data_IF_323418654878
#
_entry.id   IF_323418654878
#
_cell.length_a   1.000
_cell.length_b   1.000
_cell.length_c   1.000
_cell.angle_alpha   90.00
_cell.angle_beta   90.00
_cell.angle_gamma   90.00
#
_symmetry.space_group_name_H-M   'P 1'
#
loop_
_entity.id
_entity.type
_entity.pdbx_description
1 polymer ?
#
# COMPACT_ATOMS: atom_id res chain seq x y z
N UNK A 1 -19.25 -17.86 -1.82
CA UNK A 1 -18.28 -17.11 -2.55
C UNK A 1 -17.28 -17.46 -1.86
N UNK A 2 -16.00 -17.78 -2.18
CA UNK A 2 -14.98 -17.88 -1.71
C UNK A 2 -14.79 -16.16 -1.33
N UNK A 3 -13.86 -15.73 -0.22
CA UNK A 3 -13.60 -14.31 0.02
C UNK A 3 -12.56 -13.75 -1.27
N UNK A 4 -12.35 -12.79 -1.30
CA UNK A 4 -11.74 -12.34 -2.33
C UNK A 4 -10.32 -11.94 -1.57
N UNK A 5 -8.85 -12.22 -2.27
CA UNK A 5 -7.81 -11.90 -1.52
C UNK A 5 -7.81 -10.61 -1.49
N UNK A 6 -7.58 -10.21 0.16
CA UNK A 6 -7.48 -9.07 0.80
C UNK A 6 -5.98 -8.08 0.05
N UNK A 7 -6.06 -7.28 -0.59
CA UNK A 7 -4.53 -6.41 -0.55
C UNK A 7 -4.57 -5.30 0.63
N UNK A 8 -3.87 -5.28 1.36
CA UNK A 8 -3.44 -4.83 2.82
C UNK A 8 -2.39 -3.61 2.91
N UNK A 9 -3.25 -2.25 2.36
CA UNK A 9 -2.11 -0.90 2.29
C UNK A 9 -1.31 -0.44 4.27
N UNK A 10 -0.80 -0.98 4.59
CA UNK A 10 -0.53 -0.05 5.78
C UNK A 10 0.54 0.84 6.39
N UNK A 11 -0.06 2.48 6.38
CA UNK A 11 0.72 3.61 5.97
C UNK A 11 1.33 3.39 7.96
N UNK A 12 2.87 4.09 7.99
CA UNK A 12 3.16 5.06 8.88
C UNK A 12 3.01 5.52 8.97
N UNK A 13 1.41 6.03 8.89
CA UNK A 13 0.67 7.36 10.08
C UNK A 13 -0.41 6.84 10.92
N UNK A 14 -0.83 7.66 11.47
CA UNK A 14 -2.25 7.53 12.55
C UNK A 14 -3.23 8.18 12.02
N UNK A 15 -4.45 7.65 11.92
CA UNK A 15 -5.40 7.93 11.48
C UNK A 15 -6.34 9.59 12.19
N UNK A 16 -5.53 10.11 12.91
CA UNK A 16 -6.08 11.09 13.58
C UNK A 16 -5.62 12.64 12.49
N UNK A 17 -6.17 13.44 12.53
CA UNK A 17 -5.81 14.68 11.98
C UNK A 17 -4.24 15.09 12.34
N UNK A 18 -4.22 15.39 13.47
CA UNK A 18 -2.87 15.60 14.40
C UNK A 18 -1.53 15.04 13.39
N UNK A 19 -2.60 13.48 12.62
CA UNK A 19 -0.78 12.66 11.81
C UNK A 19 -0.32 13.08 10.64
N UNK A 20 -1.38 14.43 10.18
CA UNK A 20 -1.26 15.29 8.88
C UNK A 20 0.16 16.47 9.53
N UNK A 21 0.30 16.89 10.58
CA UNK A 21 1.09 18.35 11.13
C UNK A 21 2.39 17.43 11.00
N UNK A 22 2.06 16.46 11.94
CA UNK A 22 3.46 15.34 12.33
C UNK A 22 4.46 14.74 10.53
N UNK A 23 3.45 14.16 9.65
CA UNK A 23 4.07 14.01 8.22
C UNK A 23 4.49 15.24 7.97
N UNK A 24 3.81 16.21 7.38
CA UNK A 24 4.52 17.93 7.13
C UNK A 24 5.75 18.07 7.58
N UNK A 25 5.58 17.85 8.74
CA UNK A 25 6.80 17.92 9.62
C UNK A 25 8.04 17.54 9.52
N UNK A 26 7.89 15.78 9.18
CA UNK A 26 9.00 14.55 9.11
C UNK A 26 9.18 14.86 8.37
N UNK A 27 8.33 15.51 6.85
CA UNK A 27 8.75 15.22 5.46
C UNK A 27 9.55 16.87 5.16
N UNK A 28 9.74 17.25 6.04
CA UNK A 28 10.60 19.07 6.34
C UNK A 28 11.49 19.09 7.08
N UNK A 29 11.79 18.38 8.16
CA UNK A 29 12.59 18.66 9.30
C UNK A 29 13.86 17.04 9.69
N UNK A 30 13.29 16.06 9.25
CA UNK A 30 14.26 14.94 9.46
C UNK A 30 13.50 13.75 9.33
N UNK A 31 13.55 12.56 7.92
CA UNK A 31 13.21 11.39 8.12
C UNK A 31 14.61 11.18 8.63
N UNK A 32 14.68 10.24 9.73
CA UNK A 32 15.44 9.43 9.86
C UNK A 32 15.32 7.90 9.72
N UNK A 33 16.67 7.49 9.67
CA UNK A 33 16.71 5.30 9.27
C UNK A 33 15.42 4.79 10.20
N UNK A 34 15.03 5.39 11.66
CA UNK A 34 14.28 4.71 12.02
C UNK A 34 12.80 5.37 12.20
N UNK A 35 12.05 6.28 11.29
CA UNK A 35 11.38 6.73 11.38
C UNK A 35 10.83 7.35 9.77
N UNK A 36 11.07 6.86 8.85
CA UNK A 36 11.15 7.09 7.41
C UNK A 36 9.70 7.33 6.78
N UNK A 37 9.37 8.45 5.96
CA UNK A 37 8.45 8.71 5.29
C UNK A 37 7.59 8.07 4.68
N UNK A 38 6.01 8.14 4.90
CA UNK A 38 5.02 6.89 4.56
C UNK A 38 5.25 7.10 3.13
N UNK A 39 6.07 6.13 2.19
CA UNK A 39 5.79 6.41 0.54
C UNK A 39 4.51 5.35 0.23
N UNK A 40 4.01 5.01 1.48
CA UNK A 40 2.51 4.13 0.88
C UNK A 40 1.46 5.50 1.24
N UNK A 41 1.88 6.60 1.69
CA UNK A 41 0.92 7.42 2.15
C UNK A 41 1.36 8.79 0.34
N UNK A 42 2.25 9.05 0.29
CA UNK A 42 2.53 9.70 -1.15
C UNK A 42 1.77 8.65 -2.37
N UNK A 43 2.37 7.48 -2.49
CA UNK A 43 1.30 6.90 -3.60
C UNK A 43 -0.38 7.07 -3.30
N UNK A 44 -0.63 6.74 -2.48
CA UNK A 44 -2.57 6.79 -2.23
C UNK A 44 -2.77 8.72 -1.94
N UNK A 45 -2.74 9.21 -1.52
CA UNK A 45 -2.96 11.15 -1.33
C UNK A 45 -1.93 12.38 -1.79
N UNK A 46 -0.74 11.63 -2.40
CA UNK A 46 -0.03 12.19 -2.77
C UNK A 46 0.91 13.41 -1.57
N UNK A 47 1.18 12.58 -0.44
CA UNK A 47 1.86 13.11 0.54
C UNK A 47 0.86 13.88 1.50
N UNK A 48 0.60 15.47 1.36
CA UNK A 48 0.13 16.30 1.94
C UNK A 48 -1.84 16.31 1.86
N UNK A 49 -2.39 15.47 1.16
CA UNK A 49 -3.67 15.72 0.68
C UNK A 49 -4.43 14.71 1.61
N UNK A 50 -5.85 15.09 2.38
CA UNK A 50 -6.61 13.70 2.96
C UNK A 50 -7.06 12.97 1.91
N UNK A 51 -7.14 13.43 0.25
CA UNK A 51 -8.12 12.92 -0.13
C UNK A 51 -6.98 11.96 -1.24
N UNK A 52 -7.73 10.68 -1.39
CA UNK A 52 -7.14 9.69 -2.62
C UNK A 52 -6.72 10.74 -3.70
N UNK A 53 -5.74 10.74 -4.12
CA UNK A 53 -5.37 11.06 -5.79
C UNK A 53 -6.09 10.62 -6.84
N UNK A 54 -6.60 10.61 -7.62
CA UNK A 54 -7.20 9.82 -9.08
C UNK A 54 -6.52 9.23 -9.57
N UNK A 55 -4.96 9.40 -9.68
CA UNK A 55 -4.28 7.90 -9.94
C UNK A 55 -4.62 6.61 -9.07
N UNK A 56 -4.44 6.95 -7.62
CA UNK A 56 -4.90 6.02 -6.92
C UNK A 56 -5.75 5.28 -6.89
N UNK A 57 -7.16 6.20 -7.14
CA UNK A 57 -8.62 5.50 -7.33
C UNK A 57 -8.17 4.54 -8.46
N UNK A 58 -7.82 5.20 -9.71
CA UNK A 58 -7.55 4.33 -11.17
C UNK A 58 -7.29 2.94 -10.65
N UNK A 59 -5.79 3.22 -9.89
CA UNK A 59 -4.84 1.94 -9.59
C UNK A 59 -5.71 1.19 -9.09
N UNK A 60 -6.40 1.67 -7.99
CA UNK A 60 -7.66 0.52 -7.11
C UNK A 60 -8.54 -0.01 -8.04
N UNK A 61 -9.24 0.20 -8.73
CA UNK A 61 -9.99 -0.07 -9.52
C UNK A 61 -10.13 -1.12 -10.28
N UNK A 62 -8.32 -0.91 -10.82
CA UNK A 62 -7.53 -1.72 -11.51
C UNK A 62 -6.97 -3.30 -10.69
N UNK A 63 -6.69 -2.95 -9.70
CA UNK A 63 -6.12 -3.71 -9.04
C UNK A 63 -7.71 -4.76 -8.48
N UNK A 64 -8.82 -4.40 -7.99
CA UNK A 64 -9.95 -4.79 -7.56
C UNK A 64 -10.98 -5.28 -8.80
N UNK A 65 -10.35 -5.42 -10.01
CA UNK A 65 -10.69 -5.69 -11.46
C UNK A 65 -9.85 -7.14 -11.42
N UNK A 66 -8.97 -7.46 -10.67
CA UNK A 66 -8.14 -8.40 -10.74
C UNK A 66 -8.38 -9.85 -9.80
N UNK A 67 -9.69 -9.11 -9.03
CA UNK A 67 -10.02 -9.87 -7.86
C UNK A 67 -9.73 -9.36 -6.46
N UNK A 68 -8.86 -8.84 -6.21
CA UNK A 68 -8.46 -8.20 -5.06
C UNK A 68 -9.48 -7.38 -4.15
N UNK A 69 -9.54 -7.22 -2.81
CA UNK A 69 -10.23 -6.02 -1.91
C UNK A 69 -8.51 -5.39 -1.58
N UNK A 70 -9.28 -4.01 -2.00
CA UNK A 70 -7.88 -3.36 -1.36
C UNK A 70 -8.66 -2.47 -0.11
N UNK A 71 -7.99 -2.81 0.86
CA UNK A 71 -7.79 -2.36 2.17
C UNK A 71 -6.60 -1.40 2.56
N UNK A 72 -7.54 -0.37 3.52
CA UNK A 72 -6.12 0.97 3.81
C UNK A 72 -6.14 0.78 5.76
N UNK A 73 -5.28 0.41 6.31
CA UNK A 73 -5.13 0.59 7.52
C UNK A 73 -3.91 1.61 7.89
N UNK A 74 -4.63 2.56 8.91
CA UNK A 74 -3.36 3.73 9.72
C UNK A 74 -2.74 2.77 10.65
N UNK A 75 -1.84 3.09 11.44
CA UNK A 75 -0.83 2.30 12.30
C UNK A 75 -1.83 2.01 13.63
N UNK A 76 -2.71 2.81 13.58
CA UNK A 76 -3.46 2.56 15.05
C UNK A 76 -4.44 1.97 14.63
N UNK A 77 -4.92 1.32 13.63
CA UNK A 77 -5.76 0.64 13.03
C UNK A 77 -5.81 -1.03 12.70
N UNK A 78 -4.42 -1.29 12.65
CA UNK A 78 -3.97 -2.48 12.16
C UNK A 78 -4.40 -3.27 13.78
N UNK A 79 -4.95 -4.39 12.92
CA UNK A 79 -5.18 -5.70 13.84
C UNK A 79 -4.40 -6.31 14.66
N UNK A 80 -4.26 -6.82 15.68
CA UNK A 80 -3.34 -7.65 16.46
C UNK A 80 -2.52 -8.43 15.58
N UNK A 81 -3.05 -9.58 15.02
CA UNK A 81 -2.84 -10.41 14.27
C UNK A 81 -1.31 -10.50 12.84
N UNK A 82 -1.89 -8.89 12.66
CA UNK A 82 -1.25 -8.59 11.51
C UNK A 82 -0.06 -7.79 12.32
N UNK A 83 -0.21 -6.90 13.12
CA UNK A 83 0.82 -6.28 14.33
C UNK A 83 2.34 -7.66 14.47
N UNK A 84 1.75 -8.46 15.06
CA UNK A 84 2.51 -9.88 15.36
C UNK A 84 2.99 -10.69 14.15
N UNK A 85 2.50 -10.50 13.18
CA UNK A 85 2.92 -11.24 11.58
C UNK A 85 4.11 -10.32 11.55
N UNK A 86 4.02 -9.10 11.24
CA UNK A 86 5.02 -7.87 10.54
C UNK A 86 6.10 -7.64 11.63
N UNK A 87 5.78 -7.73 13.15
CA UNK A 87 6.81 -7.67 14.14
C UNK A 87 7.85 -9.02 13.94
N UNK A 88 7.08 -10.36 13.94
CA UNK A 88 7.78 -11.37 14.16
C UNK A 88 8.80 -12.03 12.56
N UNK A 89 8.26 -11.34 11.34
CA UNK A 89 9.10 -10.97 10.25
C UNK A 89 10.10 -10.12 10.32
N UNK A 90 10.10 -9.26 11.29
CA UNK A 90 11.10 -8.13 11.13
C UNK A 90 10.29 -6.88 10.47
N UNK A 91 9.51 -6.81 9.90
CA UNK A 91 8.92 -5.72 9.04
C UNK A 91 8.83 -4.34 9.74
N UNK A 92 8.87 -3.44 8.59
CA UNK A 92 8.47 -2.32 9.27
C UNK A 92 7.61 -1.79 8.57
N UNK A 93 6.38 -0.34 9.05
CA UNK A 93 5.01 0.35 7.88
C UNK A 93 6.01 1.40 7.77
N UNK A 94 5.64 1.69 5.98
CA UNK A 94 4.95 0.94 5.62
C UNK A 94 4.76 -0.18 5.09
N UNK A 95 3.92 -0.76 4.59
CA UNK A 95 4.00 -1.82 3.90
C UNK A 95 2.97 -2.31 3.44
N UNK A 96 2.75 -3.24 2.34
CA UNK A 96 1.55 -3.95 1.41
C UNK A 96 1.78 -5.38 1.59
N UNK A 97 0.76 -5.85 2.24
CA UNK A 97 0.43 -7.20 2.30
C UNK A 97 -0.75 -7.78 1.75
N UNK A 98 -0.65 -9.41 1.19
CA UNK A 98 -1.56 -10.34 0.55
C UNK A 98 -2.55 -10.81 1.67
N UNK A 99 -3.54 -10.89 2.10
CA UNK A 99 -4.34 -11.76 3.25
C UNK A 99 -4.80 -12.55 2.56
N UNK A 100 -5.10 -13.85 2.30
CA UNK A 100 -6.26 -14.82 1.70
C UNK A 100 -6.21 -16.15 3.05
N UNK A 101 -7.54 -16.50 2.86
CA UNK A 101 -8.18 -17.60 4.08
C UNK A 101 -6.86 -17.67 5.11
N UNK A 102 -6.88 -16.36 5.99
CA UNK A 102 -5.69 -16.58 7.22
C UNK A 102 -4.18 -16.41 6.96
N UNK A 103 -3.95 -16.87 5.44
CA UNK A 103 -2.45 -16.64 5.34
C UNK A 103 -2.13 -15.22 5.01
N UNK A 104 -0.97 -14.70 5.32
CA UNK A 104 -0.17 -13.50 5.16
C UNK A 104 1.01 -13.55 4.62
N UNK A 105 1.24 -12.29 3.14
CA UNK A 105 2.72 -12.66 2.71
C UNK A 105 2.76 -10.91 2.27
N UNK A 106 4.00 -10.95 2.99
CA UNK A 106 4.36 -9.49 2.32
C UNK A 106 4.40 -9.43 0.44
N UNK A 107 3.71 -8.56 0.53
CA UNK A 107 3.83 -8.25 -1.16
C UNK A 107 4.89 -6.85 -1.58
N UNK A 108 5.19 -5.72 -0.61
CA UNK A 108 6.08 -4.91 -0.67
C UNK A 108 6.62 -4.02 0.51
N UNK A 109 7.17 -3.99 1.04
CA UNK A 109 8.24 -3.39 2.50
C UNK A 109 8.19 -1.94 1.58
N UNK A 110 9.29 -1.45 2.94
CA UNK A 110 9.46 0.13 2.81
C UNK A 110 10.64 0.83 1.76
N UNK A 111 11.53 -0.23 1.21
CA UNK A 111 12.18 -0.12 0.44
C UNK A 111 11.35 -0.44 -1.34
N UNK A 112 10.51 -1.38 -1.39
CA UNK A 112 9.82 -1.36 -2.83
C UNK A 112 9.26 -0.39 -2.89
N UNK A 113 8.15 0.42 -1.29
CA UNK A 113 7.36 1.42 -2.13
C UNK A 113 7.90 2.68 -2.20
N UNK A 114 9.10 2.84 -1.96
CA UNK A 114 9.76 4.28 -1.67
C UNK A 114 10.26 4.08 -3.45
N UNK A 115 10.71 3.32 -4.04
CA UNK A 115 10.59 2.56 -5.37
C UNK A 115 9.65 3.30 -6.57
N UNK A 116 8.67 2.99 -5.53
CA UNK A 116 7.11 3.47 -6.34
C UNK A 116 7.17 5.08 -6.37
N UNK A 117 7.89 5.88 -5.88
CA UNK A 117 7.89 7.38 -6.08
C UNK A 117 6.96 8.31 -5.87
N UNK A 118 5.89 7.50 -5.35
CA UNK A 118 4.57 8.47 -4.71
C UNK A 118 3.54 8.02 -6.40
N UNK A 119 4.05 7.01 -7.28
CA UNK A 119 3.28 7.15 -8.32
C UNK A 119 2.35 5.67 -8.22
N UNK A 120 1.12 5.76 -7.84
CA UNK A 120 -0.05 4.77 -8.28
C UNK A 120 0.17 3.61 -9.31
N UNK A 121 1.31 3.96 -10.14
CA UNK A 121 1.05 2.92 -11.77
C UNK A 121 2.18 2.45 -11.18
N UNK A 122 3.60 2.71 -10.71
CA UNK A 122 4.64 2.04 -10.14
C UNK A 122 4.34 1.03 -9.26
N UNK A 123 2.93 1.16 -8.43
CA UNK A 123 2.87 0.02 -7.70
C UNK A 123 1.50 -0.74 -8.47
N UNK A 124 1.55 -0.51 -9.14
CA UNK A 124 0.23 -1.77 -9.90
C UNK A 124 1.41 -2.68 -10.73
N UNK A 125 2.51 -1.79 -11.34
CA UNK A 125 3.31 -2.53 -12.32
C UNK A 125 4.34 -3.69 -11.20
N UNK A 126 4.84 -3.19 -9.69
CA UNK A 126 4.79 -4.02 -8.59
C UNK A 126 4.27 -5.18 -8.61
N UNK A 127 2.83 -5.21 -8.46
CA UNK A 127 1.69 -6.32 -8.39
C UNK A 127 2.13 -6.99 -9.28
N UNK A 128 2.43 -6.77 -10.49
CA UNK A 128 2.17 -7.31 -12.27
C UNK A 128 3.82 -7.84 -11.83
N UNK A 129 4.66 -7.45 -11.42
CA UNK A 129 5.64 -7.86 -11.34
C UNK A 129 6.16 -9.30 -10.36
N UNK A 130 5.22 -9.16 -9.51
CA UNK A 130 5.54 -10.16 -8.35
C UNK A 130 3.81 -11.21 -8.68
N UNK A 131 3.49 -10.99 -9.82
CA UNK A 131 2.37 -11.97 -10.32
C UNK A 131 1.38 -12.22 -9.69
N UNK A 132 1.13 -11.28 -8.78
CA UNK A 132 -0.12 -11.21 -7.37
C UNK A 132 -1.71 -10.65 -8.27
N UNK A 133 -1.31 -9.48 -9.93
CA UNK A 133 -2.28 -9.72 -10.84
C UNK A 133 -1.46 -9.72 -11.89
N UNK A 134 -2.65 -9.75 -12.93
CA UNK A 134 -2.00 -10.00 -14.72
C UNK A 134 -1.46 -8.83 -15.54
N UNK A 135 -0.50 -8.94 -15.66
CA UNK A 135 -0.19 -7.87 -16.97
C UNK A 135 -1.60 -7.43 -17.88
N UNK A 136 -1.87 -6.64 -18.02
CA UNK A 136 -3.02 -6.56 -19.07
C UNK A 136 -2.29 -6.24 -20.64
N UNK A 137 -2.61 -7.47 -20.64
CA UNK A 137 -2.03 -7.76 -22.39
C UNK A 137 -3.86 -7.77 -23.34
N UNK A 138 -4.35 -6.18 -22.98
CA UNK A 138 -5.08 -6.39 -24.28
C UNK A 138 -4.60 -5.78 -25.47
N UNK A 139 -4.26 -7.29 -26.54
CA UNK A 139 -4.16 -6.92 -27.49
C UNK A 139 -4.21 -8.00 -28.78
N UNK A 140 -5.90 -8.99 -28.64
CA UNK A 140 -6.20 -9.55 -29.70
C UNK A 140 -7.67 -9.32 -29.64
N UNK A 141 -7.92 -7.93 -30.57
CA UNK A 141 -8.93 -7.93 -31.38
C UNK A 141 -8.29 -8.86 -32.74
N UNK A 142 -9.55 -9.65 -33.51
CA UNK A 142 -9.42 -9.73 -34.50
C UNK A 142 -9.60 -11.24 -34.66
N UNK A 143 -10.89 -12.05 -34.67
CA UNK A 143 -10.86 -12.74 -35.65
C UNK A 143 -12.76 -12.40 -35.96
#
# INVERSE_FOLDING_TARGET
>A
MAPHPELVIIYNADSSVRGKLAYAYRKFTSSSKENPACAACDITHGGLSLNEVDGWKTARKDIEAHGFKVVQWHRDQVEENVKTWAKSNNYRYPLVLSRKDGTMELVADTPDLVSCAGDPKRLVELLKEKKLIEGGDKAQASL
#
